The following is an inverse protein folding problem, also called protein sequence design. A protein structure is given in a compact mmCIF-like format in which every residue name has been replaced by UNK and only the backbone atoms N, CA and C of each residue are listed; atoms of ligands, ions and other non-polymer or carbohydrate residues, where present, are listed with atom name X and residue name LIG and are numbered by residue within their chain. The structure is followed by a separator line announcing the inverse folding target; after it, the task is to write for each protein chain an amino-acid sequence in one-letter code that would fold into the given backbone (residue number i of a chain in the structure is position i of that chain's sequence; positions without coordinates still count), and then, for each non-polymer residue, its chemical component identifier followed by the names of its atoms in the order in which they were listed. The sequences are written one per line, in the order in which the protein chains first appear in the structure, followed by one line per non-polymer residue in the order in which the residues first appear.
data_IF_947184627166
#
_entry.id   IF_947184627166
#
_cell.length_a   1.000
_cell.length_b   1.000
_cell.length_c   1.000
_cell.angle_alpha   90.00
_cell.angle_beta   90.00
_cell.angle_gamma   90.00
#
_symmetry.space_group_name_H-M   'P 1'
#
loop_
_entity.id
_entity.type
_entity.pdbx_description
1 polymer ?
#
# COMPACT_ATOMS: atom_id res chain seq x y z
N UNK A 1 -10.03 -6.69 -6.02
CA UNK A 1 -10.08 -6.23 -4.39
C UNK A 1 -8.47 -6.78 -3.57
N UNK A 2 -8.02 -5.73 -2.98
CA UNK A 2 -6.85 -5.51 -2.89
C UNK A 2 -7.12 -6.09 -1.54
N UNK A 3 -6.01 -7.39 -0.94
CA UNK A 3 -6.22 -8.14 0.46
C UNK A 3 -4.59 -7.94 0.83
N UNK A 4 -4.56 -8.03 2.16
CA UNK A 4 -3.21 -8.39 3.17
C UNK A 4 -2.61 -9.62 2.68
N UNK A 5 -1.19 -9.34 1.79
CA UNK A 5 -0.43 -10.32 1.43
C UNK A 5 -0.24 -10.32 -0.10
N UNK A 6 -0.86 -9.74 -0.77
CA UNK A 6 -0.92 -8.87 -2.52
C UNK A 6 0.27 -8.20 -2.86
N UNK A 7 0.40 -8.50 -3.79
CA UNK A 7 1.89 -7.49 -4.04
C UNK A 7 1.33 -6.07 -4.80
N UNK A 8 1.51 -5.16 -4.91
CA UNK A 8 1.58 -3.95 -5.83
C UNK A 8 2.00 -3.06 -5.78
N UNK A 9 2.22 -2.17 -6.86
CA UNK A 9 2.77 -1.42 -6.81
C UNK A 9 2.51 0.43 -6.75
N UNK A 10 3.02 0.88 -6.48
CA UNK A 10 2.41 2.60 -5.59
C UNK A 10 3.82 3.56 -6.29
N UNK A 11 2.97 4.74 -6.13
CA UNK A 11 3.72 5.67 -6.81
C UNK A 11 4.26 6.19 -5.47
N UNK A 12 6.05 6.40 -5.59
CA UNK A 12 6.90 7.10 -4.40
C UNK A 12 8.00 7.88 -4.99
N UNK A 13 8.05 8.82 -4.32
CA UNK A 13 9.46 9.84 -4.53
C UNK A 13 9.62 9.90 -6.32
N UNK A 14 8.58 10.04 -6.35
CA UNK A 14 8.76 10.05 -8.09
C UNK A 14 9.15 9.45 -9.02
N UNK A 15 8.72 8.23 -8.48
CA UNK A 15 8.73 6.91 -9.25
C UNK A 15 7.86 5.69 -8.75
N UNK A 16 8.51 4.65 -8.80
CA UNK A 16 7.23 3.68 -8.81
C UNK A 16 8.12 2.11 -7.50
N UNK A 17 7.06 2.14 -6.35
CA UNK A 17 7.85 1.17 -5.85
C UNK A 17 7.01 -0.11 -5.66
N UNK A 18 7.00 -1.30 -5.37
CA UNK A 18 6.13 -2.10 -5.23
C UNK A 18 6.35 -2.80 -3.96
N UNK A 19 5.44 -3.40 -3.44
CA UNK A 19 5.62 -4.28 -2.14
C UNK A 19 4.60 -5.30 -1.21
N UNK A 20 4.19 -5.83 -0.34
CA UNK A 20 3.21 -6.48 -0.38
C UNK A 20 2.70 -6.18 0.80
N UNK A 21 1.16 -5.89 0.79
CA UNK A 21 0.68 -5.20 1.81
C UNK A 21 0.24 -6.29 3.20
N UNK A 22 0.65 -5.66 4.26
CA UNK A 22 0.65 -5.90 5.49
C UNK A 22 -0.32 -5.64 6.17
N UNK A 23 -1.38 -4.64 6.10
CA UNK A 23 -2.28 -4.21 6.63
C UNK A 23 -3.09 -3.02 5.67
N UNK A 24 -4.51 -2.71 5.79
CA UNK A 24 -5.02 -2.30 5.06
C UNK A 24 -6.17 -1.37 6.65
N UNK A 25 -5.25 -0.08 6.31
CA UNK A 25 -6.43 0.72 7.31
C UNK A 25 -7.47 1.62 6.98
N UNK A 26 -8.16 1.09 6.82
CA UNK A 26 -10.07 1.49 6.89
C UNK A 26 -10.59 2.67 8.12
N UNK A 27 -11.41 3.23 7.43
CA UNK A 27 -12.37 4.11 8.94
C UNK A 27 -13.82 3.82 8.11
N UNK A 28 -14.84 3.16 8.83
CA UNK A 28 -15.81 2.36 8.61
C UNK A 28 -15.97 1.47 7.06
N UNK A 29 -16.48 1.71 5.94
CA UNK A 29 -16.41 1.04 4.68
C UNK A 29 -15.05 1.63 4.05
N UNK A 30 -14.45 2.49 4.18
CA UNK A 30 -13.85 3.35 3.49
C UNK A 30 -12.35 2.74 4.00
N UNK A 31 -11.34 2.75 2.49
CA UNK A 31 -10.09 2.13 2.92
C UNK A 31 -9.12 3.81 2.72
N UNK A 32 -8.35 3.81 3.85
CA UNK A 32 -7.80 5.08 3.89
C UNK A 32 -6.25 5.02 3.27
N UNK A 33 -5.50 3.92 4.15
CA UNK A 33 -4.28 3.87 3.08
C UNK A 33 -3.50 2.20 3.75
N UNK A 34 -2.75 1.90 2.83
CA UNK A 34 -2.01 0.60 3.40
C UNK A 34 -0.97 0.33 3.82
N UNK A 35 -0.28 0.01 4.60
CA UNK A 35 0.89 -0.52 5.23
C UNK A 35 1.46 -1.37 4.26
N UNK A 36 2.58 -0.84 3.71
CA UNK A 36 3.70 -1.57 2.63
C UNK A 36 5.01 -2.06 2.90
N UNK A 37 4.95 -3.59 2.81
CA UNK A 37 6.69 -3.85 3.16
C UNK A 37 7.32 -4.19 1.77
N UNK A 38 8.32 -3.65 1.26
CA UNK A 38 9.32 -4.02 0.23
C UNK A 38 10.25 -4.82 0.45
N UNK A 39 10.23 -5.88 1.58
CA UNK A 39 11.20 -6.42 1.27
C UNK A 39 12.32 -5.84 2.67
N UNK A 40 12.63 -4.46 2.57
CA UNK A 40 13.55 -3.39 3.35
C UNK A 40 12.71 -2.29 4.48
N UNK A 41 11.66 -2.02 3.75
CA UNK A 41 11.14 -0.57 4.30
C UNK A 41 9.83 -0.77 4.52
N UNK A 42 9.26 -0.48 5.48
CA UNK A 42 7.31 -0.53 5.79
C UNK A 42 6.87 0.86 4.93
N UNK A 43 6.05 0.93 4.30
CA UNK A 43 5.56 2.60 3.75
C UNK A 43 3.74 2.27 3.98
N UNK A 44 3.83 3.60 4.74
CA UNK A 44 2.26 3.68 4.62
C UNK A 44 1.86 4.77 3.42
N UNK A 45 1.15 4.03 2.50
CA UNK A 45 0.77 4.22 1.11
C UNK A 45 -0.89 4.69 1.18
N UNK A 46 -1.11 6.12 0.78
CA UNK A 46 -2.03 6.73 0.65
C UNK A 46 -2.90 6.02 -0.09
N UNK A 47 -4.50 5.57 -0.48
CA UNK A 47 -5.09 4.51 -1.74
C UNK A 47 -5.14 5.39 -2.62
N UNK A 48 -4.91 6.73 -3.05
CA UNK A 48 -4.79 7.42 -4.40
C UNK A 48 -3.65 7.11 -5.15
N UNK A 49 -2.22 6.29 -4.21
CA UNK A 49 -1.28 6.55 -4.50
C UNK A 49 -0.68 5.01 -5.04
N UNK A 50 -2.04 3.96 -5.24
CA UNK A 50 -1.68 2.77 -5.68
C UNK A 50 -2.08 3.14 -7.03
N UNK A 51 -1.06 2.16 -8.04
CA UNK A 51 -1.61 1.95 -9.20
C UNK A 51 -2.00 1.31 -9.70
#
# INVERSE_FOLDING_TARGET
MRRVGDTIEFKFAGGKEKGIIKEIKKRGNKILSYSIWDGKYNYNVAKEMIL
#
